data_IF_444418426497
#
_entry.id   IF_444418426497
#
_cell.length_a   1.000
_cell.length_b   1.000
_cell.length_c   1.000
_cell.angle_alpha   90.00
_cell.angle_beta   90.00
_cell.angle_gamma   90.00
#
_symmetry.space_group_name_H-M   'P 1'
#
loop_
_entity.id
_entity.type
_entity.pdbx_description
1 polymer ?
#
# COMPACT_ATOMS: atom_id res chain seq x y z
N UNK A 1 1.63 1.30 -25.13
CA UNK A 1 2.06 1.41 -23.83
C UNK A 1 2.85 2.52 -23.19
N UNK A 2 2.93 3.70 -23.09
CA UNK A 2 3.58 4.92 -21.91
C UNK A 2 5.00 4.67 -21.66
N UNK A 3 6.27 4.79 -21.28
CA UNK A 3 6.95 4.17 -21.42
C UNK A 3 7.64 3.95 -19.88
N UNK A 4 6.50 4.28 -18.75
CA UNK A 4 6.79 3.89 -17.45
C UNK A 4 5.59 3.37 -16.56
N UNK A 5 4.73 2.70 -17.75
CA UNK A 5 3.33 1.82 -17.25
C UNK A 5 4.15 0.56 -16.77
N UNK A 6 4.75 0.02 -16.66
CA UNK A 6 5.26 -1.51 -15.73
C UNK A 6 6.18 -0.87 -14.72
N UNK A 7 6.42 0.30 -14.29
CA UNK A 7 6.81 0.34 -13.18
C UNK A 7 6.23 0.85 -12.14
N UNK A 8 4.85 2.03 -12.68
CA UNK A 8 4.01 3.26 -12.12
C UNK A 8 3.30 2.10 -11.04
N UNK A 9 2.80 2.64 -9.95
CA UNK A 9 1.64 2.31 -9.21
C UNK A 9 0.40 2.27 -10.00
N UNK A 10 -0.94 1.90 -9.94
CA UNK A 10 -2.03 2.25 -10.01
C UNK A 10 -2.37 3.74 -10.09
N UNK A 11 -3.39 4.48 -11.05
CA UNK A 11 -4.09 5.09 -11.17
C UNK A 11 -5.07 5.10 -10.44
N UNK A 12 -6.00 5.82 -9.91
CA UNK A 12 -8.15 5.65 -9.34
C UNK A 12 -8.73 4.90 -10.48
N UNK A 13 -8.73 5.17 -11.82
CA UNK A 13 -9.63 4.55 -12.66
C UNK A 13 -8.88 3.12 -12.73
N UNK A 14 -7.66 2.82 -11.90
CA UNK A 14 -7.29 1.43 -12.59
C UNK A 14 -7.37 0.71 -11.14
N UNK A 15 -7.35 0.96 -10.33
CA UNK A 15 -7.61 0.34 -8.93
C UNK A 15 -8.91 -0.43 -9.12
N UNK A 16 -10.07 -0.12 -9.10
CA UNK A 16 -11.17 -0.83 -9.37
C UNK A 16 -10.87 -1.92 -10.27
N UNK A 17 -10.35 -2.08 -11.01
CA UNK A 17 -10.02 -3.24 -12.36
C UNK A 17 -8.87 -4.23 -11.59
N UNK A 18 -7.97 -3.64 -10.95
CA UNK A 18 -6.84 -4.55 -9.70
C UNK A 18 -7.46 -5.07 -8.68
N UNK A 19 -8.29 -4.73 -8.00
CA UNK A 19 -8.88 -5.25 -7.22
C UNK A 19 -10.10 -6.58 -7.27
N UNK A 20 -10.77 -6.14 -8.65
CA UNK A 20 -11.67 -7.01 -9.16
C UNK A 20 -10.83 -8.39 -9.68
N UNK A 21 -9.37 -8.00 -10.10
CA UNK A 21 -8.50 -9.18 -10.76
C UNK A 21 -8.03 -10.32 -9.32
N UNK A 22 -8.33 -9.82 -7.95
CA UNK A 22 -7.46 -10.49 -6.90
C UNK A 22 -9.07 -10.92 -5.80
N UNK A 23 -9.59 -9.78 -5.76
CA UNK A 23 -10.88 -10.16 -4.53
C UNK A 23 -11.21 -11.46 -4.28
N UNK A 24 -10.90 -12.37 -5.30
CA UNK A 24 -11.18 -13.86 -4.69
C UNK A 24 -9.95 -14.80 -4.42
N UNK A 25 -8.59 -14.24 -4.72
CA UNK A 25 -7.56 -14.93 -4.54
C UNK A 25 -7.91 -15.31 -3.22
N UNK A 26 -6.92 -16.41 -2.85
CA UNK A 26 -6.66 -16.71 -1.59
C UNK A 26 -5.50 -15.85 -0.19
N UNK A 27 -4.85 -15.39 -1.00
CA UNK A 27 -3.82 -14.28 -0.25
C UNK A 27 -4.78 -12.58 0.51
N UNK A 28 -5.82 -12.49 -0.70
CA UNK A 28 -6.72 -11.18 -0.32
C UNK A 28 -8.04 -11.68 0.61
N UNK A 29 -8.29 -13.13 0.60
CA UNK A 29 -9.31 -13.39 2.02
C UNK A 29 -8.44 -13.26 3.27
N UNK A 30 -6.94 -14.05 3.42
CA UNK A 30 -6.35 -14.21 4.30
C UNK A 30 -6.14 -12.80 4.88
N UNK A 31 -5.47 -11.56 3.79
CA UNK A 31 -5.33 -10.54 4.29
C UNK A 31 -7.19 -9.58 5.02
N UNK A 32 -8.07 -9.66 4.37
CA UNK A 32 -9.48 -9.15 5.02
C UNK A 32 -9.50 -9.78 6.02
N UNK A 33 -9.46 -10.75 6.20
CA UNK A 33 -9.75 -11.74 7.34
C UNK A 33 -8.86 -11.51 8.18
N UNK A 34 -7.37 -11.00 8.43
CA UNK A 34 -6.57 -10.72 9.19
C UNK A 34 -7.38 -8.60 9.90
N UNK A 35 -7.23 -8.23 8.43
CA UNK A 35 -8.06 -6.54 8.94
C UNK A 35 -9.41 -6.52 9.22
N UNK A 36 -10.30 -7.47 9.01
CA UNK A 36 -11.57 -7.41 9.61
C UNK A 36 -12.00 -8.63 10.49
N UNK A 37 -11.76 -9.60 11.42
CA UNK A 37 -11.57 -10.74 12.13
C UNK A 37 -13.14 -11.24 12.49
N UNK A 38 -14.03 -10.41 12.36
CA UNK A 38 -15.73 -10.34 12.74
C UNK A 38 -16.71 -9.81 11.38
N UNK A 39 -15.85 -9.64 10.41
CA UNK A 39 -16.80 -9.35 9.06
C UNK A 39 -16.83 -10.70 7.93
N UNK A 40 -18.13 -10.92 8.06
CA UNK A 40 -18.43 -12.13 6.59
C UNK A 40 -17.14 -11.69 5.12
N UNK A 41 -16.94 -12.70 5.01
CA UNK A 41 -16.15 -12.95 3.78
C UNK A 41 -16.74 -11.64 2.66
N UNK A 42 -18.37 -11.83 2.16
CA UNK A 42 -19.12 -11.18 1.74
C UNK A 42 -18.90 -9.64 1.60
N UNK A 43 -19.15 -9.52 2.78
CA UNK A 43 -19.30 -8.10 3.14
C UNK A 43 -18.21 -7.19 2.68
N UNK A 44 -17.07 -7.77 2.91
CA UNK A 44 -15.50 -7.23 2.69
C UNK A 44 -15.14 -7.07 1.35
N UNK A 45 -15.93 -8.40 0.67
CA UNK A 45 -15.90 -8.15 -1.08
C UNK A 45 -17.04 -7.36 -1.44
N UNK A 46 -18.02 -7.36 -0.86
CA UNK A 46 -18.69 -6.44 -2.05
C UNK A 46 -18.48 -4.62 -1.67
N UNK A 47 -17.40 -4.64 -0.43
CA UNK A 47 -16.73 -3.28 -0.62
C UNK A 47 -15.42 -2.89 -1.35
N UNK A 48 -14.66 -3.86 -1.46
CA UNK A 48 -13.32 -4.08 -1.78
C UNK A 48 -14.12 -3.89 -3.63
N UNK A 49 -15.41 -4.16 -4.14
CA UNK A 49 -15.73 -4.43 -5.62
C UNK A 49 -16.74 -2.85 -5.41
N UNK A 50 -16.38 -2.29 -4.51
CA UNK A 50 -17.08 -0.71 -4.53
C UNK A 50 -15.78 0.56 -4.74
N UNK A 51 -14.64 -0.17 -4.35
CA UNK A 51 -13.71 0.70 -4.38
C UNK A 51 -12.72 1.04 -5.32
N UNK A 52 -12.97 2.49 -5.60
CA UNK A 52 -12.48 3.09 -6.91
C UNK A 52 -11.65 4.10 -6.72
N UNK A 53 -10.88 4.05 -6.03
CA UNK A 53 -9.40 5.21 -5.64
C UNK A 53 -8.64 4.54 -4.59
N UNK A 54 -7.53 4.94 -4.79
CA UNK A 54 -5.87 4.47 -4.01
C UNK A 54 -6.44 4.56 -2.47
N UNK A 55 -6.65 5.96 -2.25
CA UNK A 55 -6.94 6.22 -0.85
C UNK A 55 -8.16 5.71 -0.17
N UNK A 56 -9.33 5.24 -0.54
CA UNK A 56 -10.52 4.30 -0.01
C UNK A 56 -9.81 2.83 -0.20
N UNK A 57 -8.84 2.12 -1.10
CA UNK A 57 -8.15 0.75 -0.23
C UNK A 57 -7.30 1.28 0.42
N UNK A 58 -6.62 1.97 0.90
CA UNK A 58 -5.26 2.37 1.70
C UNK A 58 -5.97 2.64 3.54
N UNK A 59 -7.34 3.38 2.70
CA UNK A 59 -8.30 4.19 4.30
C UNK A 59 -9.09 2.97 4.84
N UNK A 60 -9.96 2.43 4.16
CA UNK A 60 -10.99 1.59 4.39
C UNK A 60 -10.43 0.41 4.36
N UNK A 61 -9.21 -0.50 4.58
CA UNK A 61 -8.29 -1.86 4.02
C UNK A 61 -7.28 -1.75 4.84
N UNK A 62 -6.62 -1.21 4.30
CA UNK A 62 -5.24 -1.62 4.91
C UNK A 62 -4.63 -1.24 5.48
N UNK A 63 -5.09 0.50 6.21
CA UNK A 63 -5.33 0.86 7.87
C UNK A 63 -5.93 -0.09 8.42
N UNK A 64 -6.80 -0.52 8.58
CA UNK A 64 -7.57 -1.28 9.74
C UNK A 64 -6.27 -2.66 9.83
N UNK A 65 -5.82 -3.09 8.78
CA UNK A 65 -4.52 -4.39 8.65
C UNK A 65 -3.47 -3.89 9.48
N UNK A 66 -3.06 -2.66 9.41
CA UNK A 66 -2.03 -1.95 10.38
C UNK A 66 -2.29 -1.80 11.84
N UNK A 67 -4.15 -1.29 12.40
CA UNK A 67 -4.35 -1.49 13.34
C UNK A 67 -4.33 -2.65 13.82
N UNK A 68 -4.65 -3.41 13.13
CA UNK A 68 -4.38 -5.00 13.74
C UNK A 68 -3.00 -5.42 14.20
N UNK A 69 -1.98 -5.25 13.20
CA UNK A 69 -0.51 -5.42 13.47
C UNK A 69 -0.31 -5.05 14.41
N UNK A 70 -0.77 -3.52 14.92
CA UNK A 70 0.16 -2.46 16.21
C UNK A 70 -0.55 -3.36 17.65
N UNK A 71 -2.14 -3.42 17.09
CA UNK A 71 -2.66 -4.24 18.25
C UNK A 71 -2.26 -5.17 19.28
N UNK A 72 -1.45 -6.26 17.91
CA UNK A 72 -1.45 -8.31 18.37
C UNK A 72 0.19 -7.68 18.36
N UNK A 73 0.94 -6.97 18.16
CA UNK A 73 2.71 -7.25 18.36
C UNK A 73 3.52 -5.84 18.50
N UNK A 74 2.85 -4.71 18.86
CA UNK A 74 3.43 -3.42 19.44
C UNK A 74 2.86 -3.41 21.20
N UNK A 75 3.68 -2.23 22.10
CA UNK A 75 3.07 -2.02 22.79
C UNK A 75 2.44 -0.66 22.33
N UNK A 76 2.02 -0.15 21.35
CA UNK A 76 1.80 1.06 20.85
C UNK A 76 2.86 1.73 19.94
N UNK A 77 2.09 2.33 19.10
CA UNK A 77 3.12 3.62 18.18
C UNK A 77 2.70 5.10 18.59
N UNK A 78 3.48 5.57 18.74
CA UNK A 78 4.39 7.10 19.23
C UNK A 78 5.16 8.02 18.22
N UNK A 79 4.30 9.21 18.16
CA UNK A 79 4.62 9.97 16.62
C UNK A 79 4.80 11.32 16.78
N UNK A 80 5.21 12.41 16.62
CA UNK A 80 5.68 13.60 16.95
C UNK A 80 6.14 14.48 15.54
N UNK A 81 6.16 15.80 15.87
CA UNK A 81 6.29 16.84 14.51
C UNK A 81 5.75 17.18 12.88
N UNK A 82 4.55 16.45 12.99
CA UNK A 82 3.33 16.32 11.79
C UNK A 82 2.70 17.25 11.77
N UNK A 83 2.93 18.68 13.10
CA UNK A 83 2.21 19.57 13.04
C UNK A 83 3.20 20.67 12.27
N UNK A 84 4.52 19.92 11.80
CA UNK A 84 5.83 21.08 11.10
C UNK A 84 4.84 20.74 9.62
N UNK A 85 4.28 20.14 8.87
CA UNK A 85 4.38 19.26 7.73
C UNK A 85 3.13 20.56 6.87
N UNK A 86 3.70 21.39 6.20
CA UNK A 86 2.20 21.60 5.36
C UNK A 86 1.71 20.31 4.30
N UNK A 87 0.00 20.50 4.17
CA UNK A 87 0.01 19.29 3.54
C UNK A 87 0.02 20.38 2.07
N UNK A 88 0.59 21.16 1.06
CA UNK A 88 0.52 21.29 0.00
C UNK A 88 2.09 21.93 -0.57
N UNK A 89 3.04 20.85 0.44
CA UNK A 89 4.40 20.76 0.07
C UNK A 89 4.55 19.10 0.33
N UNK A 90 5.05 18.90 -1.05
CA UNK A 90 5.89 17.86 -1.36
C UNK A 90 7.25 17.63 -0.39
N UNK A 91 7.10 16.10 -0.12
CA UNK A 91 8.69 15.91 0.81
C UNK A 91 8.64 14.74 0.58
N UNK A 92 10.01 14.17 0.92
CA UNK A 92 10.78 13.33 0.73
C UNK A 92 10.79 12.78 2.20
N UNK A 93 10.58 11.61 2.87
CA UNK A 93 10.42 10.79 3.89
C UNK A 93 11.69 9.92 3.88
N UNK A 94 12.70 9.99 4.89
CA UNK A 94 13.96 9.24 4.68
C UNK A 94 13.88 8.93 6.40
N UNK A 95 14.13 7.50 6.11
CA UNK A 95 14.08 6.26 7.24
C UNK A 95 14.85 5.54 7.81
N UNK A 96 15.85 5.16 8.66
CA UNK A 96 16.01 3.68 8.67
C UNK A 96 15.58 2.81 8.51
N UNK A 97 16.60 1.52 7.30
CA UNK A 97 16.10 0.23 6.64
C UNK A 97 15.60 -0.87 7.51
N UNK A 98 14.91 -0.68 8.32
CA UNK A 98 15.16 -2.40 9.16
C UNK A 98 13.69 -3.14 8.85
N UNK A 99 12.59 -2.61 7.64
CA UNK A 99 12.04 -3.34 7.13
C UNK A 99 11.12 -2.71 5.70
N UNK A 100 11.24 -2.99 4.83
CA UNK A 100 10.24 -2.06 3.34
C UNK A 100 9.03 -1.77 3.68
N UNK A 101 8.52 -2.87 3.66
CA UNK A 101 6.89 -3.04 4.01
C UNK A 101 6.17 -2.46 4.94
N UNK A 102 6.78 -3.03 6.77
CA UNK A 102 6.37 -2.36 7.73
C UNK A 102 6.59 -0.92 8.19
N UNK A 103 7.95 -0.04 7.68
CA UNK A 103 8.36 1.33 7.89
C UNK A 103 7.53 1.95 7.28
N UNK A 104 7.25 2.00 5.52
CA UNK A 104 6.35 2.36 4.61
C UNK A 104 4.89 2.94 5.03
N UNK A 105 4.61 0.84 5.87
CA UNK A 105 3.00 1.34 6.20
C UNK A 105 2.75 1.90 7.60
N UNK A 106 3.55 1.86 8.54
CA UNK A 106 3.42 2.38 9.69
C UNK A 106 3.61 4.13 9.51
N UNK A 107 4.35 4.28 8.79
CA UNK A 107 4.95 5.78 8.42
C UNK A 107 3.27 6.71 7.79
N UNK A 108 2.36 5.65 6.27
CA UNK A 108 1.62 6.24 6.01
C UNK A 108 0.38 6.05 6.80
N UNK A 109 0.35 5.42 7.67
CA UNK A 109 -1.06 5.25 8.77
C UNK A 109 -0.66 6.16 9.74
N UNK A 110 0.25 6.83 10.17
CA UNK A 110 0.77 7.52 10.71
C UNK A 110 0.22 9.03 10.18
N UNK A 111 0.91 9.43 8.98
CA UNK A 111 0.54 10.74 8.05
C UNK A 111 -0.97 10.57 7.76
N UNK A 112 -2.31 9.76 7.50
CA UNK A 112 -3.26 9.36 7.67
C UNK A 112 -3.66 9.73 8.90
N UNK A 113 -3.61 9.18 9.99
CA UNK A 113 -4.31 9.96 11.24
C UNK A 113 -3.68 11.27 11.49
N UNK A 114 -2.62 11.93 11.18
CA UNK A 114 -2.44 13.16 11.62
C UNK A 114 -3.10 13.87 9.82
N UNK A 115 -4.02 13.43 9.04
CA UNK A 115 -4.52 14.10 8.04
C UNK A 115 -3.62 14.72 7.13
N UNK A 116 -2.78 14.35 6.64
CA UNK A 116 -0.86 14.19 5.69
C UNK A 116 -1.28 13.63 4.45
N UNK A 117 -0.97 13.94 3.24
CA UNK A 117 -0.60 13.39 1.88
C UNK A 117 0.11 11.80 2.04
N UNK A 118 -0.76 10.79 2.00
CA UNK A 118 0.43 9.78 1.79
C UNK A 118 1.27 9.40 1.42
N UNK A 119 2.47 8.59 1.43
CA UNK A 119 3.87 8.40 0.45
C UNK A 119 3.47 7.65 -1.13
N UNK A 120 4.20 8.04 -2.11
CA UNK A 120 4.55 6.62 -2.67
C UNK A 120 5.63 5.79 -2.24
N UNK A 121 5.89 4.41 -2.42
CA UNK A 121 6.58 3.35 -1.68
C UNK A 121 7.68 2.81 -3.20
N UNK A 122 8.73 3.12 -2.81
CA UNK A 122 9.77 2.12 -4.00
C UNK A 122 9.80 0.96 -3.97
N UNK A 123 9.55 0.04 -4.62
CA UNK A 123 10.06 -1.83 -3.85
C UNK A 123 10.68 -2.27 -4.68
N UNK A 124 11.46 -3.38 -4.68
CA UNK A 124 12.32 -4.12 -5.57
C UNK A 124 10.93 -5.10 -6.54
N UNK A 125 11.60 -4.80 -8.12
CA UNK A 125 10.39 -6.21 -8.49
C UNK A 125 10.90 -7.92 -8.20
N UNK A 126 11.42 -7.89 -7.29
CA UNK A 126 12.01 -9.42 -7.13
C UNK A 126 11.76 -9.50 -6.24
N UNK A 127 10.89 -8.43 -4.94
CA UNK A 127 10.03 -9.14 -4.17
C UNK A 127 8.36 -9.22 -4.43
N UNK A 128 7.97 -9.14 -5.51
CA UNK A 128 6.49 -8.71 -5.99
C UNK A 128 6.72 -9.70 -7.53
N UNK A 129 7.81 -10.39 -7.44
CA UNK A 129 7.21 -11.72 -8.66
C UNK A 129 5.56 -12.25 -8.62
N UNK A 130 5.54 -12.51 -7.48
CA UNK A 130 3.88 -13.04 -8.05
C UNK A 130 2.56 -12.32 -8.58
N UNK A 131 1.72 -12.66 -9.01
CA UNK A 131 0.79 -11.85 -9.63
C UNK A 131 -0.05 -10.94 -8.85
N UNK A 132 -0.63 -11.58 -7.74
CA UNK A 132 -0.90 -11.28 -6.13
C UNK A 132 -0.07 -10.09 -5.70
N UNK A 133 1.05 -10.40 -5.74
CA UNK A 133 2.04 -9.44 -4.82
C UNK A 133 2.46 -8.30 -5.62
N UNK A 134 2.62 -8.12 -6.73
CA UNK A 134 2.44 -7.62 -8.15
C UNK A 134 1.28 -6.41 -7.59
N UNK A 135 -0.22 -6.94 -7.96
CA UNK A 135 -1.07 -6.15 -7.63
C UNK A 135 -1.28 -5.36 -6.65
N UNK A 136 -1.64 -5.93 -5.50
CA UNK A 136 -1.18 -5.29 -3.99
C UNK A 136 -0.45 -4.04 -4.46
N UNK A 137 1.04 -4.94 -4.31
CA UNK A 137 1.90 -3.31 -4.24
C UNK A 137 1.51 -2.42 -5.29
N UNK A 138 0.96 -2.18 -6.34
CA UNK A 138 0.30 -1.25 -6.99
C UNK A 138 -0.64 -0.55 -6.87
N UNK A 139 -1.59 -1.36 -5.90
CA UNK A 139 -3.13 -0.39 -5.42
C UNK A 139 -2.25 -0.03 -3.99
N UNK A 140 -1.24 -0.71 -3.36
CA UNK A 140 -1.01 0.50 -2.43
C UNK A 140 0.42 1.31 -3.15
N UNK A 141 -0.21 1.94 -4.16
CA UNK A 141 0.79 3.68 -4.32
C UNK A 141 2.38 2.93 -4.32
N UNK A 142 2.66 1.68 -4.65
CA UNK A 142 3.80 1.50 -4.27
C UNK A 142 4.44 1.32 -6.28
N UNK A 143 5.64 2.14 -6.41
CA UNK A 143 6.23 2.07 -7.51
C UNK A 143 7.71 0.84 -7.67
N UNK A 144 7.77 0.10 -9.12
CA UNK A 144 9.03 -1.13 -9.04
C UNK A 144 10.23 -0.54 -9.21
N UNK A 145 10.94 -0.79 -8.79
CA UNK A 145 12.21 -0.67 -9.20
C UNK A 145 12.92 -2.26 -9.79
N UNK A 146 13.44 -1.95 -10.67
CA UNK A 146 14.05 -3.21 -11.61
C UNK A 146 14.80 -3.85 -11.42
N UNK A 147 15.43 -4.81 -10.54
CA UNK A 147 16.49 -5.42 -10.27
C UNK A 147 16.94 -6.07 -11.58
N UNK A 148 18.39 -6.38 -11.16
CA UNK A 148 18.93 -7.18 -12.17
C UNK A 148 18.83 -6.66 -13.92
N UNK A 149 19.00 -5.45 -14.21
CA UNK A 149 19.19 -4.59 -15.52
C UNK A 149 20.68 -4.52 -15.92
N UNK A 150 20.08 -4.69 -17.29
CA UNK A 150 21.76 -5.29 -18.02
C UNK A 150 22.74 -3.72 -17.77
N UNK A 151 23.31 -2.74 -18.26
CA UNK A 151 24.28 -1.78 -17.79
C UNK A 151 23.98 -1.24 -18.68
N UNK A 152 23.30 -1.55 -20.25
CA UNK A 152 22.55 -1.01 -21.18
C UNK A 152 21.08 -0.17 -20.71
N UNK A 153 20.42 -1.03 -19.84
CA UNK A 153 19.33 -0.35 -19.38
C UNK A 153 19.13 0.49 -17.89
N UNK A 154 20.60 0.12 -17.51
CA UNK A 154 20.72 1.21 -16.84
C UNK A 154 20.92 2.81 -16.64
N UNK A 155 21.54 3.07 -18.25
CA UNK A 155 21.96 4.61 -19.03
C UNK A 155 20.51 4.74 -19.06
#
# INVERSE_FOLDING_TARGET
>A
MKRFDAIRPYFDTEINEGILKVVDHPMMKALMNFCFPKVEDEVWKEQLKKTHSIRDFQCNFIYCGVKQVLEKSSDGLTTSGFEKLDNNTPYLYISNHRDIVLDTTLLNASLFEHGKLMTSSAIGDNLVKKPFLRILAKLNRNFLVQRGLSPRELL
#
